data_IF_617560159801
#
_entry.id   IF_617560159801
#
_cell.length_a   1.000
_cell.length_b   1.000
_cell.length_c   1.000
_cell.angle_alpha   90.00
_cell.angle_beta   90.00
_cell.angle_gamma   90.00
#
_symmetry.space_group_name_H-M   'P 1'
#
loop_
_entity.id
_entity.type
_entity.pdbx_description
1 polymer ?
#
# COMPACT_ATOMS: atom_id res chain seq x y z
N UNK A 1 20.32 -62.44 -14.30
CA UNK A 1 20.08 -61.82 -12.85
C UNK A 1 19.99 -60.41 -12.71
N UNK A 2 17.96 -59.82 -13.58
CA UNK A 2 17.41 -58.82 -12.73
C UNK A 2 17.77 -57.57 -12.96
N UNK A 3 18.17 -57.19 -14.39
CA UNK A 3 17.49 -55.77 -14.83
C UNK A 3 16.09 -55.32 -14.91
N UNK A 4 15.55 -56.38 -15.15
CA UNK A 4 14.42 -56.00 -15.63
C UNK A 4 13.15 -55.95 -15.03
N UNK A 5 13.21 -56.17 -13.09
CA UNK A 5 12.48 -55.57 -12.12
C UNK A 5 12.49 -54.33 -11.60
N UNK A 6 13.69 -53.85 -11.75
CA UNK A 6 14.25 -52.14 -11.72
C UNK A 6 13.88 -51.39 -12.39
N UNK A 7 13.71 -51.61 -13.44
CA UNK A 7 13.36 -51.10 -15.13
C UNK A 7 12.26 -51.06 -14.79
N UNK A 8 11.16 -52.39 -14.67
CA UNK A 8 9.80 -51.94 -14.38
C UNK A 8 9.21 -51.37 -13.15
N UNK A 9 10.08 -51.10 -12.08
CA UNK A 9 9.23 -50.86 -10.62
C UNK A 9 9.95 -49.47 -10.94
N UNK A 10 10.58 -49.05 -11.33
CA UNK A 10 11.38 -47.50 -11.40
C UNK A 10 10.39 -46.72 -12.50
N UNK A 11 9.79 -47.49 -14.06
CA UNK A 11 9.24 -46.82 -14.30
C UNK A 11 7.67 -46.60 -14.05
N UNK A 12 7.45 -47.61 -13.33
CA UNK A 12 5.98 -47.85 -12.48
C UNK A 12 5.44 -46.70 -11.52
N UNK A 13 6.48 -46.65 -10.65
CA UNK A 13 6.88 -45.78 -9.30
C UNK A 13 7.09 -44.53 -9.57
N UNK A 14 8.10 -43.92 -10.45
CA UNK A 14 8.39 -42.38 -10.79
C UNK A 14 7.02 -42.08 -11.53
N UNK A 15 6.77 -42.76 -12.34
CA UNK A 15 5.54 -42.05 -13.21
C UNK A 15 3.88 -41.79 -12.06
N UNK A 16 4.32 -42.73 -10.95
CA UNK A 16 2.96 -41.95 -10.00
C UNK A 16 3.39 -40.82 -8.82
N UNK A 17 4.66 -41.15 -8.65
CA UNK A 17 5.49 -40.11 -8.06
C UNK A 17 5.37 -38.57 -8.78
N UNK A 18 5.72 -38.66 -10.13
CA UNK A 18 5.80 -37.36 -11.22
C UNK A 18 4.65 -36.84 -11.14
N UNK A 19 3.65 -37.86 -11.05
CA UNK A 19 2.04 -37.13 -11.43
C UNK A 19 1.80 -36.47 -10.18
N UNK A 20 1.81 -37.27 -8.98
CA UNK A 20 1.71 -36.91 -8.11
C UNK A 20 1.79 -35.57 -7.46
N UNK A 21 3.04 -35.06 -7.62
CA UNK A 21 4.19 -34.12 -7.33
C UNK A 21 3.51 -32.95 -8.48
N UNK A 22 3.29 -33.63 -9.86
CA UNK A 22 2.27 -32.12 -10.88
C UNK A 22 1.32 -32.22 -10.18
N UNK A 23 0.48 -32.94 -9.71
CA UNK A 23 -0.92 -32.53 -9.27
C UNK A 23 -0.66 -31.79 -8.10
N UNK A 24 0.13 -32.14 -6.97
CA UNK A 24 0.14 -31.15 -5.77
C UNK A 24 0.75 -29.47 -6.12
N UNK A 25 1.59 -29.24 -7.27
CA UNK A 25 2.13 -28.80 -7.37
C UNK A 25 1.06 -27.42 -8.49
N UNK A 26 -0.12 -28.16 -9.47
CA UNK A 26 -1.09 -27.71 -9.56
C UNK A 26 -1.95 -27.35 -8.96
N UNK A 27 -2.20 -28.43 -7.60
CA UNK A 27 -3.42 -27.92 -6.88
C UNK A 27 -3.23 -26.68 -5.87
N UNK A 28 -1.24 -26.17 -5.54
CA UNK A 28 -1.32 -25.09 -4.64
C UNK A 28 -0.96 -24.05 -5.65
N UNK A 29 -0.70 -24.03 -6.43
CA UNK A 29 -0.68 -22.69 -7.50
C UNK A 29 -1.98 -22.45 -8.11
N UNK A 30 -2.85 -23.00 -8.06
CA UNK A 30 -4.57 -23.25 -8.23
C UNK A 30 -5.30 -22.54 -7.17
N UNK A 31 -4.82 -22.92 -5.65
CA UNK A 31 -5.05 -22.63 -4.31
C UNK A 31 -4.33 -20.93 -4.36
N UNK A 32 -3.28 -20.44 -4.92
CA UNK A 32 -2.34 -19.42 -4.42
C UNK A 32 -3.35 -18.53 -5.28
N UNK A 33 -3.82 -18.85 -6.70
CA UNK A 33 -4.27 -17.79 -7.60
C UNK A 33 -6.05 -17.29 -7.48
N UNK A 34 -6.54 -18.65 -6.61
CA UNK A 34 -8.05 -18.23 -6.28
C UNK A 34 -7.63 -17.79 -5.47
N UNK A 35 -7.17 -18.02 -4.17
CA UNK A 35 -7.20 -16.89 -3.12
C UNK A 35 -6.73 -15.86 -2.64
N UNK A 36 -5.54 -15.32 -4.21
CA UNK A 36 -4.72 -14.46 -4.04
C UNK A 36 -5.96 -13.16 -4.61
N UNK A 37 -6.49 -14.14 -5.52
CA UNK A 37 -7.49 -13.32 -6.42
C UNK A 37 -8.83 -12.57 -5.85
N UNK A 38 -9.27 -13.72 -5.25
CA UNK A 38 -10.30 -13.25 -3.98
C UNK A 38 -10.09 -12.45 -2.61
N UNK A 39 -8.91 -12.33 -2.31
CA UNK A 39 -8.12 -11.46 -1.29
C UNK A 39 -8.09 -9.74 -2.15
N UNK A 40 -7.28 -9.95 -3.22
CA UNK A 40 -7.57 -8.79 -4.25
C UNK A 40 -8.98 -7.91 -4.62
N UNK A 41 -9.63 -9.15 -4.95
CA UNK A 41 -11.26 -8.57 -5.28
C UNK A 41 -11.60 -7.77 -3.79
N UNK A 42 -11.60 -8.38 -2.86
CA UNK A 42 -11.83 -7.42 -1.70
C UNK A 42 -11.46 -6.50 -1.49
N UNK A 43 -9.97 -6.43 -1.26
CA UNK A 43 -9.37 -5.50 -1.32
C UNK A 43 -9.08 -3.96 -1.99
N UNK A 44 -9.20 -4.33 -3.18
CA UNK A 44 -9.16 -3.77 -4.59
C UNK A 44 -10.14 -2.42 -5.11
N UNK A 45 -11.27 -2.21 -4.39
CA UNK A 45 -12.57 -1.85 -4.79
C UNK A 45 -12.49 -0.72 -3.56
N UNK A 46 -11.11 -0.45 -3.11
CA UNK A 46 -10.94 0.34 -2.02
C UNK A 46 -11.01 2.29 -2.19
N UNK A 47 -11.74 2.73 -1.82
CA UNK A 47 -12.29 4.30 -1.85
C UNK A 47 -11.23 4.67 -2.64
N UNK A 48 -11.02 6.04 -3.75
CA UNK A 48 -10.19 6.54 -3.66
C UNK A 48 -9.88 7.39 -2.31
N UNK A 49 -8.46 7.36 -2.15
CA UNK A 49 -7.96 8.35 -1.05
C UNK A 49 -8.21 9.94 -1.24
N UNK A 50 -9.19 10.54 -1.28
CA UNK A 50 -9.87 11.84 -1.21
C UNK A 50 -9.32 12.52 -0.40
N UNK A 51 -8.47 13.74 -1.33
CA UNK A 51 -7.98 14.61 0.20
C UNK A 51 -9.00 15.54 0.71
N UNK A 52 -8.97 15.16 1.97
CA UNK A 52 -10.07 16.50 2.51
C UNK A 52 -9.61 17.94 2.10
N UNK A 53 -10.52 18.88 1.23
CA UNK A 53 -9.89 20.29 1.35
C UNK A 53 -9.99 21.14 2.47
N UNK A 54 -9.94 21.95 2.05
CA UNK A 54 -9.29 23.14 3.47
C UNK A 54 -10.97 24.19 3.37
N UNK A 55 -11.68 24.23 2.49
CA UNK A 55 -13.11 24.04 2.84
C UNK A 55 -14.20 23.58 3.13
N UNK A 56 -13.87 22.23 3.18
CA UNK A 56 -14.84 21.21 3.91
C UNK A 56 -13.88 20.88 5.57
N UNK A 57 -13.12 21.17 5.75
CA UNK A 57 -12.32 21.08 6.95
C UNK A 57 -12.86 22.35 7.89
N UNK A 58 -13.18 23.22 7.32
CA UNK A 58 -13.72 24.37 7.88
C UNK A 58 -15.28 24.36 8.20
N UNK A 59 -15.40 24.08 7.17
CA UNK A 59 -17.01 23.50 7.01
C UNK A 59 -17.50 22.71 8.36
N UNK A 60 -16.68 21.39 8.77
CA UNK A 60 -17.39 20.33 9.62
C UNK A 60 -16.77 21.22 11.04
N UNK A 61 -15.61 21.84 11.30
CA UNK A 61 -15.51 23.08 12.50
C UNK A 61 -16.51 23.20 12.83
N UNK A 62 -17.39 24.22 11.71
CA UNK A 62 -18.03 25.50 12.26
C UNK A 62 -19.09 24.65 12.99
N UNK A 63 -19.35 23.16 13.06
CA UNK A 63 -20.57 22.76 13.52
C UNK A 63 -20.20 21.84 14.84
N UNK A 64 -18.51 22.01 15.54
CA UNK A 64 -18.54 21.31 16.62
C UNK A 64 -17.46 22.64 17.37
N UNK A 65 -18.04 23.43 18.12
CA UNK A 65 -17.56 24.02 18.76
C UNK A 65 -16.98 23.45 20.56
N UNK A 66 -15.30 23.43 20.39
CA UNK A 66 -14.41 23.80 21.15
C UNK A 66 -13.41 22.97 21.11
N UNK A 67 -12.32 23.33 21.53
CA UNK A 67 -11.08 22.09 22.04
C UNK A 67 -10.45 23.22 23.28
N UNK A 68 -10.37 22.54 23.96
CA UNK A 68 -9.43 22.80 25.73
C UNK A 68 -8.33 23.41 25.10
N UNK A 69 -7.23 24.32 26.22
CA UNK A 69 -6.11 24.83 26.22
C UNK A 69 -5.06 24.09 26.44
N UNK A 70 -3.96 23.51 26.33
CA UNK A 70 -3.26 22.83 26.98
C UNK A 70 -1.93 22.67 25.61
N UNK A 71 -1.36 23.67 26.00
CA UNK A 71 -0.05 24.20 25.60
C UNK A 71 1.26 23.33 26.44
N UNK A 72 2.47 22.41 26.33
CA UNK A 72 3.24 22.14 27.13
C UNK A 72 4.53 23.40 26.98
N UNK A 73 4.36 24.43 27.61
CA UNK A 73 5.95 25.37 27.67
C UNK A 73 7.18 24.18 27.92
N UNK A 74 8.11 23.90 27.10
CA UNK A 74 9.44 23.76 27.74
C UNK A 74 10.94 24.88 26.76
N UNK A 75 11.41 25.42 27.79
CA UNK A 75 12.71 26.74 26.92
C UNK A 75 13.70 25.69 26.53
N UNK A 76 14.04 25.76 25.36
CA UNK A 76 15.04 26.23 25.13
C UNK A 76 15.51 27.49 23.79
N UNK A 77 16.78 28.56 24.47
CA UNK A 77 16.50 29.50 23.22
C UNK A 77 17.95 29.24 22.12
N UNK A 78 17.28 29.12 21.19
CA UNK A 78 18.40 29.28 20.61
C UNK A 78 18.16 29.65 19.35
N UNK A 79 18.58 30.89 18.62
CA UNK A 79 18.20 31.88 17.41
C UNK A 79 18.66 31.39 16.04
N UNK A 80 18.28 30.33 15.40
CA UNK A 80 18.21 29.61 13.97
C UNK A 80 17.07 29.29 13.89
N UNK A 81 16.43 30.06 12.24
CA UNK A 81 15.40 29.09 11.49
C UNK A 81 16.10 27.93 11.51
N UNK A 82 14.92 26.97 11.87
CA UNK A 82 15.16 25.63 11.40
C UNK A 82 15.23 25.12 10.42
N UNK A 83 16.43 24.46 9.60
CA UNK A 83 16.91 23.90 8.97
C UNK A 83 15.97 23.00 7.77
N UNK A 84 14.68 22.74 8.25
CA UNK A 84 13.61 22.10 7.87
C UNK A 84 12.55 23.31 6.95
N UNK A 85 12.50 24.41 7.21
CA UNK A 85 11.89 25.31 6.51
C UNK A 85 13.02 25.94 5.42
N UNK A 86 13.91 25.85 5.50
CA UNK A 86 14.52 26.10 4.23
C UNK A 86 14.39 25.46 2.85
N UNK A 87 13.63 26.39 2.12
CA UNK A 87 13.27 25.59 0.80
C UNK A 87 11.77 26.22 0.70
N UNK A 88 10.87 25.81 1.66
CA UNK A 88 9.66 26.06 2.20
C UNK A 88 9.39 27.32 1.92
N UNK A 89 8.39 27.88 0.74
CA UNK A 89 7.64 29.15 1.12
C UNK A 89 6.41 29.39 1.82
N UNK A 90 6.54 29.99 2.86
CA UNK A 90 5.66 30.34 3.94
C UNK A 90 4.43 31.67 3.28
N UNK A 91 3.26 31.05 3.42
CA UNK A 91 2.12 31.90 2.71
C UNK A 91 2.12 33.30 3.47
N UNK A 92 1.78 34.54 3.12
CA UNK A 92 1.58 35.42 3.48
C UNK A 92 0.58 35.43 5.14
N UNK A 93 -0.64 34.48 4.43
CA UNK A 93 -1.78 34.49 5.67
C UNK A 93 -0.86 33.52 7.06
N UNK A 94 0.19 32.68 6.64
CA UNK A 94 0.77 32.22 8.42
C UNK A 94 1.81 32.93 8.82
N UNK A 95 2.42 33.97 7.63
CA UNK A 95 3.91 34.99 8.34
C UNK A 95 3.33 35.42 9.52
N UNK A 96 2.12 35.92 9.82
CA UNK A 96 1.39 36.77 10.99
C UNK A 96 1.96 35.32 12.05
N UNK A 97 1.48 34.47 12.02
CA UNK A 97 0.91 33.18 12.81
C UNK A 97 2.14 32.38 13.24
N UNK A 98 3.20 32.31 12.84
CA UNK A 98 4.53 31.68 12.69
C UNK A 98 5.80 32.98 12.55
N UNK A 99 5.49 34.40 13.25
CA UNK A 99 6.60 35.02 13.56
C UNK A 99 7.47 34.39 14.51
N UNK A 100 6.82 34.16 15.62
CA UNK A 100 7.77 33.42 17.03
C UNK A 100 8.63 31.95 16.60
N UNK A 101 9.78 32.25 16.80
CA UNK A 101 10.55 31.18 16.79
C UNK A 101 9.80 29.60 17.26
N UNK A 102 9.38 29.68 18.49
CA UNK A 102 9.00 28.70 18.77
C UNK A 102 8.09 28.24 18.34
N UNK A 103 6.88 29.18 17.84
CA UNK A 103 5.62 28.73 16.29
C UNK A 103 6.28 28.07 15.43
N UNK A 104 7.38 28.01 14.77
CA UNK A 104 8.77 28.15 13.81
C UNK A 104 9.25 26.61 14.20
N UNK A 105 9.41 26.29 15.49
CA UNK A 105 10.09 25.15 15.73
C UNK A 105 8.84 24.23 15.79
N UNK A 106 7.90 24.41 16.06
CA UNK A 106 6.48 23.43 15.91
C UNK A 106 6.05 23.21 15.00
N UNK A 107 5.89 23.84 13.82
CA UNK A 107 5.75 24.29 12.63
C UNK A 107 6.82 23.12 11.81
N UNK A 108 8.11 22.96 12.06
CA UNK A 108 9.28 22.66 11.44
C UNK A 108 9.25 20.77 12.11
N UNK A 109 8.96 20.47 13.76
CA UNK A 109 8.91 19.46 13.80
C UNK A 109 7.64 18.87 13.46
N UNK A 110 6.63 19.03 12.96
CA UNK A 110 5.34 18.28 12.56
C UNK A 110 5.57 18.25 10.91
N UNK A 111 5.85 19.28 10.13
CA UNK A 111 6.50 18.75 8.92
C UNK A 111 7.59 17.93 8.55
N UNK A 112 8.66 17.33 9.28
CA UNK A 112 9.56 16.93 9.93
C UNK A 112 8.99 15.42 9.37
N UNK A 113 7.71 14.83 9.76
CA UNK A 113 7.44 13.45 9.41
C UNK A 113 6.79 13.50 8.30
N UNK A 114 6.46 14.10 7.33
CA UNK A 114 5.73 14.24 6.34
C UNK A 114 6.71 14.72 4.99
N UNK A 115 6.80 13.76 4.02
CA UNK A 115 7.11 13.63 3.04
C UNK A 115 7.53 14.49 2.15
N UNK A 116 8.76 15.21 1.72
CA UNK A 116 9.30 16.36 1.72
C UNK A 116 8.46 17.01 0.19
N UNK A 117 7.74 15.88 -0.76
CA UNK A 117 7.14 16.52 -1.78
C UNK A 117 5.58 16.94 -0.84
N UNK A 118 4.94 16.40 -0.01
CA UNK A 118 3.85 17.12 0.44
C UNK A 118 3.98 17.96 1.51
N UNK A 119 4.82 18.96 2.13
CA UNK A 119 5.34 19.62 2.53
C UNK A 119 4.78 20.79 2.13
N UNK A 120 4.91 21.44 1.22
CA UNK A 120 4.76 22.74 0.53
C UNK A 120 3.66 22.73 0.13
N UNK A 121 2.50 21.23 0.11
CA UNK A 121 1.05 21.10 -0.43
C UNK A 121 0.25 21.70 0.85
N UNK A 122 0.86 20.64 1.99
CA UNK A 122 0.19 20.93 3.12
C UNK A 122 0.01 22.54 4.01
N UNK A 123 1.16 23.42 3.88
CA UNK A 123 1.42 24.52 4.04
C UNK A 123 0.64 25.44 3.20
N UNK A 124 0.48 25.51 1.99
CA UNK A 124 -0.16 26.27 1.40
C UNK A 124 -2.20 26.01 1.36
N UNK A 125 -2.03 24.44 2.00
CA UNK A 125 -3.56 23.82 2.27
C UNK A 125 -4.00 24.59 3.63
N UNK A 126 -2.83 24.91 4.23
CA UNK A 126 -3.42 25.35 6.06
C UNK A 126 -3.27 26.96 6.05
N UNK A 127 -2.55 27.38 4.92
CA UNK A 127 -2.77 29.17 4.96
C UNK A 127 -4.32 29.61 4.21
N UNK A 128 -4.74 28.49 3.30
CA UNK A 128 -5.82 28.44 2.58
C UNK A 128 -7.18 28.07 3.97
N UNK A 129 -7.16 27.17 4.29
CA UNK A 129 -8.11 26.93 5.33
C UNK A 129 -8.08 27.76 7.17
N UNK A 130 -6.73 28.79 6.95
CA UNK A 130 -6.99 30.07 8.13
C UNK A 130 -7.54 30.61 7.28
N UNK A 131 -7.45 31.32 6.27
CA UNK A 131 -8.19 32.26 5.24
C UNK A 131 -9.37 32.44 5.41
N UNK A 132 -10.02 30.81 5.26
CA UNK A 132 -11.54 30.75 5.07
C UNK A 132 -11.88 30.99 6.64
N UNK A 133 -10.73 30.02 7.58
CA UNK A 133 -11.58 30.26 8.84
C UNK A 133 -11.71 31.80 9.26
N UNK A 134 -10.95 32.52 9.09
CA UNK A 134 -10.85 34.06 9.29
C UNK A 134 -11.74 34.68 8.56
N UNK A 135 -12.29 34.49 7.58
CA UNK A 135 -13.58 34.72 6.47
C UNK A 135 -14.93 34.57 7.74
N UNK A 136 -14.69 33.22 8.58
CA UNK A 136 -16.02 32.60 9.31
C UNK A 136 -15.62 33.30 11.10
N UNK A 137 -14.94 34.18 10.80
CA UNK A 137 -14.49 34.59 12.58
C UNK A 137 -14.20 33.04 13.47
N UNK A 138 -13.57 32.21 13.02
CA UNK A 138 -13.04 31.00 13.94
C UNK A 138 -11.54 31.44 14.38
N UNK A 139 -11.06 30.66 15.43
CA UNK A 139 -10.03 31.01 15.68
C UNK A 139 -8.94 30.31 14.91
N UNK A 140 -7.51 30.60 14.60
CA UNK A 140 -6.87 29.88 13.65
C UNK A 140 -6.03 28.74 14.47
N UNK A 141 -5.96 29.10 15.71
CA UNK A 141 -5.07 27.95 16.26
C UNK A 141 -5.45 26.12 16.20
N UNK A 142 -7.24 26.25 16.39
CA UNK A 142 -7.41 25.05 16.39
C UNK A 142 -7.69 24.05 14.91
N UNK A 143 -7.47 25.86 14.05
CA UNK A 143 -7.83 25.04 12.73
C UNK A 143 -6.44 24.95 11.57
N UNK A 144 -5.41 25.69 12.51
CA UNK A 144 -4.40 25.05 12.51
C UNK A 144 -3.63 23.08 12.84
N UNK A 145 -4.19 23.37 14.05
CA UNK A 145 -4.14 22.06 14.56
C UNK A 145 -4.69 21.00 13.38
N UNK A 146 -5.53 21.47 13.21
CA UNK A 146 -6.71 20.07 12.51
C UNK A 146 -6.22 19.88 11.26
N UNK A 147 -5.88 20.46 10.78
CA UNK A 147 -5.25 20.74 9.06
C UNK A 147 -4.03 19.63 8.87
N UNK A 148 -3.23 20.00 10.26
CA UNK A 148 -2.24 19.47 9.93
C UNK A 148 -2.30 17.89 10.52
N UNK A 149 -3.15 17.93 11.52
CA UNK A 149 -3.54 16.28 11.75
C UNK A 149 -4.13 15.54 10.09
N UNK A 150 -5.08 16.24 9.37
CA UNK A 150 -5.57 15.97 8.21
C UNK A 150 -4.40 15.73 7.08
N UNK A 151 -3.47 16.42 7.41
CA UNK A 151 -2.13 16.26 6.38
C UNK A 151 -1.51 14.99 6.47
N UNK A 152 -0.91 14.63 7.95
CA UNK A 152 -0.64 13.56 8.33
C UNK A 152 -1.16 11.96 8.20
N UNK A 153 -2.56 12.34 8.74
CA UNK A 153 -3.68 11.02 7.93
C UNK A 153 -3.41 10.76 6.73
N UNK A 154 -3.86 12.14 5.42
CA UNK A 154 -3.14 11.75 4.35
C UNK A 154 -2.23 11.26 4.05
N UNK A 155 -1.13 11.35 4.40
CA UNK A 155 0.21 10.99 4.14
C UNK A 155 0.52 9.89 4.49
N UNK A 156 -0.15 9.42 5.61
CA UNK A 156 -0.27 7.73 6.42
C UNK A 156 -0.71 6.89 5.43
N UNK A 157 -2.09 7.55 4.60
CA UNK A 157 -3.50 6.60 4.04
C UNK A 157 -2.85 6.57 2.43
N UNK A 158 -1.89 7.80 1.90
CA UNK A 158 -0.87 7.49 0.91
C UNK A 158 -0.06 6.79 0.57
N UNK A 159 0.87 6.53 1.59
CA UNK A 159 1.63 5.37 1.83
C UNK A 159 1.82 3.69 2.20
N UNK A 160 0.65 3.73 2.66
CA UNK A 160 0.08 2.44 2.66
C UNK A 160 -0.81 2.13 1.56
N UNK A 161 -1.56 3.36 0.82
CA UNK A 161 -1.77 3.19 -0.46
C UNK A 161 -0.66 2.69 -1.77
N UNK A 162 0.11 3.24 -2.08
CA UNK A 162 1.33 2.84 -2.45
C UNK A 162 2.06 1.88 -2.21
N UNK A 163 2.28 1.35 -0.96
CA UNK A 163 2.88 -0.08 -0.37
C UNK A 163 1.68 -1.71 -0.70
N UNK A 164 0.34 -0.91 -0.97
CA UNK A 164 -0.59 -1.64 -1.26
C UNK A 164 -0.62 -2.16 -2.81
N UNK A 165 -0.54 -0.86 -3.82
CA UNK A 165 -0.35 -1.15 -5.43
C UNK A 165 0.83 -1.87 -5.42
N UNK A 166 2.12 -1.70 -4.63
CA UNK A 166 3.56 -2.28 -5.21
C UNK A 166 3.03 -3.84 -5.16
N UNK A 167 2.15 -4.46 -3.40
CA UNK A 167 2.09 -5.77 -3.61
C UNK A 167 1.19 -6.25 -4.71
N UNK A 168 0.02 -5.67 -5.36
CA UNK A 168 -0.78 -5.76 -6.05
C UNK A 168 -0.23 -6.14 -7.51
N UNK A 169 0.82 -4.86 -7.83
CA UNK A 169 1.78 -5.32 -8.82
C UNK A 169 2.54 -6.63 -8.85
N UNK A 170 3.89 -6.67 -8.15
CA UNK A 170 3.75 -7.61 -7.63
C UNK A 170 2.98 -9.32 -7.53
N UNK A 171 2.13 -9.31 -7.07
CA UNK A 171 0.82 -10.71 -7.12
C UNK A 171 0.29 -10.73 -8.66
N UNK A 172 0.04 -9.58 -8.88
CA UNK A 172 -0.31 -9.70 -11.05
C UNK A 172 0.76 -10.25 -11.70
N UNK A 173 1.94 -9.89 -11.43
CA UNK A 173 3.24 -10.25 -12.05
C UNK A 173 3.68 -12.20 -11.79
N UNK A 174 3.23 -12.19 -10.40
CA UNK A 174 3.08 -13.67 -9.87
C UNK A 174 2.69 -14.35 -10.35
N UNK A 175 0.49 -13.87 -10.75
CA UNK A 175 -0.21 -14.56 -11.27
C UNK A 175 -0.05 -14.81 -12.48
N UNK A 176 0.68 -14.48 -13.33
CA UNK A 176 1.13 -14.55 -14.67
C UNK A 176 1.74 -15.83 -14.81
N UNK A 177 3.10 -15.31 -14.42
CA UNK A 177 4.27 -16.68 -14.17
C UNK A 177 3.73 -17.60 -13.66
N UNK A 178 2.74 -18.10 -12.65
CA UNK A 178 2.06 -19.16 -11.85
C UNK A 178 1.11 -19.69 -13.31
N UNK A 179 0.58 -18.78 -13.72
CA UNK A 179 -0.37 -19.39 -15.47
C UNK A 179 0.23 -19.98 -15.92
N UNK A 180 1.35 -19.06 -16.77
CA UNK A 180 2.10 -20.09 -17.61
C UNK A 180 3.03 -21.66 -17.15
N UNK A 181 3.30 -21.39 -15.98
CA UNK A 181 3.95 -22.49 -15.38
C UNK A 181 2.99 -23.74 -15.46
N UNK A 182 1.51 -23.28 -14.68
CA UNK A 182 0.34 -24.27 -14.71
C UNK A 182 0.23 -24.72 -16.17
N UNK A 183 0.22 -23.99 -17.88
CA UNK A 183 0.18 -24.14 -18.40
C UNK A 183 1.63 -25.59 -18.76
N UNK A 184 2.28 -25.06 -19.10
CA UNK A 184 3.64 -25.70 -18.90
C UNK A 184 3.58 -27.15 -18.40
N UNK A 185 3.34 -26.96 -17.29
CA UNK A 185 3.01 -28.09 -16.74
C UNK A 185 2.44 -29.10 -16.64
N UNK A 186 0.86 -28.75 -17.20
CA UNK A 186 -0.56 -29.14 -17.90
C UNK A 186 -0.30 -29.95 -19.25
N UNK A 187 0.88 -29.38 -20.17
CA UNK A 187 1.24 -29.80 -21.05
C UNK A 187 2.30 -31.19 -21.05
N UNK A 188 3.25 -31.03 -20.05
CA UNK A 188 3.69 -32.08 -19.79
C UNK A 188 2.85 -32.80 -19.03
N UNK A 189 2.61 -33.08 -18.33
CA UNK A 189 1.86 -34.58 -17.90
C UNK A 189 0.25 -34.59 -19.06
N UNK A 190 0.28 -33.66 -20.42
CA UNK A 190 -0.44 -34.32 -21.49
C UNK A 190 0.11 -35.50 -21.94
N UNK A 191 1.88 -34.95 -22.36
CA UNK A 191 2.41 -35.34 -23.12
C UNK A 191 2.93 -36.89 -22.52
N UNK A 192 2.93 -36.99 -21.08
CA UNK A 192 2.92 -38.23 -20.30
C UNK A 192 1.82 -39.05 -20.27
N UNK A 193 1.07 -38.43 -20.47
CA UNK A 193 -0.10 -39.34 -20.61
C UNK A 193 -0.51 -40.09 -21.72
N UNK A 194 0.07 -39.55 -22.97
CA UNK A 194 -0.31 -39.48 -24.71
C UNK A 194 1.28 -40.66 -24.34
N UNK A 195 2.28 -40.79 -23.91
CA UNK A 195 3.25 -41.54 -23.57
C UNK A 195 2.52 -43.00 -23.56
N UNK A 196 2.34 -43.35 -22.24
CA UNK A 196 1.62 -43.53 -21.60
C UNK A 196 0.66 -44.47 -22.25
N UNK A 197 -0.23 -43.85 -22.73
CA UNK A 197 -1.67 -44.28 -23.50
C UNK A 197 -1.00 -45.37 -25.00
N UNK A 198 0.02 -44.64 -25.14
CA UNK A 198 0.65 -45.25 -26.99
C UNK A 198 1.59 -46.38 -26.11
N UNK A 199 2.13 -46.32 -25.17
CA UNK A 199 3.21 -47.53 -24.51
C UNK A 199 2.71 -48.36 -23.69
N UNK A 200 1.01 -48.70 -23.46
CA UNK A 200 0.28 -49.82 -22.72
C UNK A 200 0.54 -50.90 -24.01
N UNK A 201 0.72 -51.65 -23.52
CA UNK A 201 0.63 -53.34 -24.15
C UNK A 201 -0.43 -53.47 -24.57
N UNK A 202 -0.89 -53.61 -25.99
CA UNK A 202 -2.37 -53.70 -26.41
C UNK A 202 -2.67 -55.35 -25.20
N UNK A 203 -3.13 -55.49 -24.54
CA UNK A 203 -3.60 -56.55 -24.00
C UNK A 203 -4.62 -56.93 -24.67
N UNK A 204 -4.23 -58.35 -25.00
CA UNK A 204 -4.40 -59.30 -26.44
C UNK A 204 -5.85 -59.13 -26.18
N UNK A 205 -6.43 -59.16 -27.63
CA UNK A 205 -7.62 -59.13 -28.06
C UNK A 205 -7.90 -60.80 -27.80
N UNK A 206 -9.02 -61.18 -27.43
CA UNK A 206 -9.16 -62.68 -27.45
C UNK A 206 -9.31 -63.12 -28.82
#
# INVERSE_FOLDING_TARGET
MDNSFTSRFERGVLFRIARFVAFSLCFLLFLSLVGGGLYLATTAFGKSIERQTPTELVDQMSGVSKPDPSAPTDGNEIEDTPPLLKGIKLPADLQELFTNAQNQRWLAGRLEDLPEEQRQQCIDGMAEAVRIAREKQMQDGPVVESWMATCHDYAAKKTLAEAANKMTRLYVAGALVSLLMLIALFSLVLVLLAIERNTRPAQAAP
#
